data_IF_643441543108
#
_entry.id   IF_643441543108
#
_cell.length_a   1.000
_cell.length_b   1.000
_cell.length_c   1.000
_cell.angle_alpha   90.00
_cell.angle_beta   90.00
_cell.angle_gamma   90.00
#
_symmetry.space_group_name_H-M   'P 1'
#
loop_
_entity.id
_entity.type
_entity.pdbx_description
1 polymer ?
#
# COMPACT_ATOMS: atom_id res chain seq x y z
N UNK A 1 -10.47 -59.37 -13.01
CA UNK A 1 -11.05 -58.88 -11.78
C UNK A 1 -10.34 -58.08 -11.32
N UNK A 2 -11.57 -56.54 -11.37
CA UNK A 2 -10.47 -55.53 -10.29
C UNK A 2 -11.34 -55.36 -8.83
N UNK A 3 -10.23 -55.00 -7.91
CA UNK A 3 -10.69 -54.93 -6.93
C UNK A 3 -10.73 -53.09 -6.45
N UNK A 4 -11.40 -52.60 -5.91
CA UNK A 4 -11.54 -51.31 -5.40
C UNK A 4 -10.89 -51.11 -4.14
N UNK A 5 -10.48 -50.24 -4.45
CA UNK A 5 -9.24 -49.50 -3.18
C UNK A 5 -10.68 -48.83 -2.11
N UNK A 6 -10.96 -48.77 -0.58
CA UNK A 6 -11.91 -48.22 -0.10
C UNK A 6 -11.48 -46.78 -0.09
N UNK A 7 -12.06 -45.66 -0.12
CA UNK A 7 -12.08 -44.25 -0.15
C UNK A 7 -12.00 -43.70 1.57
N UNK A 8 -10.48 -43.20 2.24
CA UNK A 8 -11.09 -43.11 3.70
C UNK A 8 -11.54 -41.72 3.46
N UNK A 9 -12.89 -41.71 3.89
CA UNK A 9 -13.52 -40.74 4.39
C UNK A 9 -13.05 -40.38 5.81
N UNK A 10 -12.05 -39.34 5.91
CA UNK A 10 -11.75 -38.61 6.68
C UNK A 10 -12.03 -37.18 7.33
N UNK A 11 -12.87 -36.91 8.70
CA UNK A 11 -13.87 -35.95 8.88
C UNK A 11 -13.19 -34.82 8.31
N UNK A 12 -13.79 -33.54 7.61
CA UNK A 12 -12.90 -32.42 7.68
C UNK A 12 -13.20 -31.73 8.76
N UNK A 13 -12.52 -31.51 10.13
CA UNK A 13 -12.72 -30.65 11.11
C UNK A 13 -12.90 -29.30 10.70
N UNK A 14 -14.28 -28.83 11.08
CA UNK A 14 -14.57 -27.40 10.75
C UNK A 14 -14.38 -26.26 11.66
N UNK A 15 -13.50 -25.29 11.56
CA UNK A 15 -13.39 -24.34 12.62
C UNK A 15 -14.09 -23.72 13.57
N UNK A 16 -13.77 -23.74 14.43
CA UNK A 16 -14.53 -23.76 15.76
C UNK A 16 -15.17 -22.14 15.46
N UNK A 17 -15.98 -22.01 15.57
CA UNK A 17 -16.87 -20.66 15.75
C UNK A 17 -16.08 -19.58 16.66
N UNK A 18 -16.36 -18.39 16.35
CA UNK A 18 -15.67 -17.34 17.19
C UNK A 18 -16.30 -17.39 18.57
N UNK A 19 -15.85 -17.27 19.68
CA UNK A 19 -17.07 -17.19 20.89
C UNK A 19 -17.22 -15.43 21.15
N UNK A 20 -16.62 -14.87 20.48
CA UNK A 20 -16.96 -13.09 20.58
C UNK A 20 -16.77 -12.70 19.07
N UNK A 21 -17.73 -11.69 19.03
CA UNK A 21 -17.26 -10.49 18.33
C UNK A 21 -16.27 -9.91 18.24
N UNK A 22 -15.38 -9.02 17.29
CA UNK A 22 -14.50 -8.41 17.66
C UNK A 22 -14.53 -7.18 17.82
N UNK A 23 -14.44 -6.42 18.89
CA UNK A 23 -14.96 -4.75 19.43
C UNK A 23 -14.86 -3.90 18.23
N UNK A 24 -16.12 -3.79 18.03
CA UNK A 24 -16.66 -2.40 17.19
C UNK A 24 -15.70 -1.57 17.76
N UNK A 25 -14.60 -1.11 17.33
CA UNK A 25 -14.03 0.10 17.40
C UNK A 25 -14.88 1.41 17.06
N UNK A 26 -15.41 1.65 17.34
CA UNK A 26 -16.34 3.03 17.30
C UNK A 26 -15.46 3.86 17.10
N UNK A 27 -15.06 4.15 15.46
CA UNK A 27 -14.75 5.46 15.06
C UNK A 27 -15.75 6.05 15.15
N UNK A 28 -15.18 6.67 15.86
CA UNK A 28 -16.01 8.40 15.81
C UNK A 28 -15.79 8.76 14.14
N UNK A 29 -16.78 9.06 13.54
CA UNK A 29 -16.95 9.23 12.16
C UNK A 29 -16.43 10.92 12.21
N UNK A 30 -16.36 11.53 13.08
CA UNK A 30 -16.33 12.77 13.33
C UNK A 30 -14.99 13.11 12.98
N UNK A 31 -13.95 12.60 13.45
CA UNK A 31 -12.28 13.43 13.12
C UNK A 31 -11.39 12.21 14.39
N UNK A 32 -10.62 11.57 12.98
CA UNK A 32 -9.86 10.54 12.90
C UNK A 32 -8.72 11.12 13.66
N UNK A 33 -8.23 11.89 13.84
CA UNK A 33 -6.86 12.87 14.25
C UNK A 33 -7.35 13.94 15.59
N UNK A 34 -8.70 13.79 15.85
CA UNK A 34 -9.01 14.32 17.23
C UNK A 34 -8.41 15.70 17.26
N UNK A 35 -8.12 16.61 16.13
CA UNK A 35 -7.74 17.82 16.26
C UNK A 35 -8.07 18.93 16.80
N UNK A 36 -9.40 18.92 16.29
CA UNK A 36 -10.38 19.76 16.39
C UNK A 36 -10.89 19.76 17.74
N UNK A 37 -10.58 18.91 18.70
CA UNK A 37 -10.94 18.78 19.91
C UNK A 37 -9.54 19.14 20.97
N UNK A 38 -8.66 19.60 20.72
CA UNK A 38 -7.67 20.05 21.56
C UNK A 38 -7.56 21.55 21.89
N UNK A 39 -7.85 21.99 22.91
CA UNK A 39 -7.88 23.61 23.31
C UNK A 39 -6.95 24.16 23.18
N UNK A 40 -5.88 23.22 23.98
CA UNK A 40 -4.22 23.83 24.59
C UNK A 40 -3.55 24.01 23.41
N UNK A 41 -3.03 24.85 22.78
CA UNK A 41 -2.63 25.61 21.87
C UNK A 41 -1.03 24.87 21.63
N UNK A 42 -0.35 24.61 22.89
CA UNK A 42 0.60 23.67 22.87
C UNK A 42 0.54 22.17 22.45
N UNK A 43 -0.48 21.70 23.06
CA UNK A 43 -1.13 20.38 23.01
C UNK A 43 -1.33 20.48 21.24
N UNK A 44 -1.86 21.43 21.12
CA UNK A 44 -2.30 21.40 19.43
C UNK A 44 -1.36 20.92 18.98
N UNK A 45 0.14 21.84 18.60
CA UNK A 45 0.91 21.83 18.41
C UNK A 45 1.87 21.30 18.20
N UNK A 46 2.03 20.15 19.55
CA UNK A 46 3.01 19.31 19.27
C UNK A 46 2.54 17.92 18.41
N UNK A 47 0.84 17.83 18.78
CA UNK A 47 0.30 16.78 18.28
C UNK A 47 -0.08 16.72 16.72
N UNK A 48 0.12 17.85 16.07
CA UNK A 48 0.07 18.47 14.47
C UNK A 48 1.43 18.12 14.03
N UNK A 49 2.39 18.48 14.54
CA UNK A 49 4.16 18.35 14.37
C UNK A 49 3.85 16.76 14.74
N UNK A 50 4.00 15.54 15.40
CA UNK A 50 3.68 14.51 15.35
C UNK A 50 2.89 13.97 14.06
N UNK A 51 2.27 14.06 13.78
CA UNK A 51 0.85 13.52 12.65
C UNK A 51 1.98 14.11 11.60
N UNK A 52 2.27 15.24 11.02
CA UNK A 52 3.17 15.67 9.80
C UNK A 52 4.25 14.75 9.54
N UNK A 53 4.91 14.77 10.43
CA UNK A 53 6.10 13.86 10.33
C UNK A 53 6.08 12.50 10.25
N UNK A 54 4.37 11.60 10.71
CA UNK A 54 4.00 10.76 10.54
C UNK A 54 3.90 10.79 9.05
N UNK A 55 3.07 11.16 8.44
CA UNK A 55 2.11 11.36 6.74
C UNK A 55 3.60 11.43 6.27
N UNK A 56 4.23 12.40 5.99
CA UNK A 56 5.67 12.43 5.28
C UNK A 56 6.33 10.79 5.10
N UNK A 57 6.63 10.55 6.56
CA UNK A 57 7.30 8.91 5.97
C UNK A 57 5.93 7.97 5.73
N UNK A 58 4.53 8.12 6.15
CA UNK A 58 3.65 7.60 5.12
C UNK A 58 3.68 7.69 3.55
N UNK A 59 4.19 9.04 3.21
CA UNK A 59 4.30 9.49 2.14
C UNK A 59 5.00 9.13 0.99
N UNK A 60 6.23 9.39 1.96
CA UNK A 60 7.44 8.61 1.09
C UNK A 60 7.67 6.98 0.78
N UNK A 61 6.72 6.42 1.64
CA UNK A 61 7.05 4.76 1.65
C UNK A 61 5.74 4.68 0.40
N UNK A 62 4.68 5.88 0.38
CA UNK A 62 3.39 5.25 -0.63
C UNK A 62 4.21 5.74 -1.81
N UNK A 63 4.98 6.58 -2.45
CA UNK A 63 5.77 6.80 -3.66
C UNK A 63 6.79 5.87 -3.96
N UNK A 64 7.38 5.18 -2.76
CA UNK A 64 8.13 4.05 -3.20
C UNK A 64 7.29 2.86 -3.99
N UNK A 65 6.11 2.29 -3.03
CA UNK A 65 5.01 1.64 -3.57
C UNK A 65 4.50 2.33 -4.97
N UNK A 66 4.31 2.97 -5.52
CA UNK A 66 4.03 3.80 -6.70
C UNK A 66 4.70 3.41 -7.96
N UNK A 67 5.87 3.69 -7.51
CA UNK A 67 6.94 3.44 -8.50
C UNK A 67 7.29 1.79 -8.40
N UNK A 68 7.42 0.92 -7.70
CA UNK A 68 7.06 -0.78 -7.56
C UNK A 68 5.88 -1.23 -8.81
N UNK A 69 4.85 -0.22 -8.54
CA UNK A 69 3.53 -0.75 -8.83
C UNK A 69 3.79 -0.36 -10.33
N UNK A 70 3.83 1.08 -10.73
CA UNK A 70 4.33 1.56 -12.35
C UNK A 70 5.03 0.56 -12.59
N UNK A 71 6.46 0.07 -12.18
CA UNK A 71 7.05 -0.45 -12.39
C UNK A 71 6.68 -2.20 -13.00
N UNK A 72 6.35 -2.48 -12.15
CA UNK A 72 5.74 -4.04 -12.62
C UNK A 72 3.93 -3.81 -14.08
N UNK A 73 3.80 -2.61 -13.65
CA UNK A 73 2.49 -2.38 -14.77
C UNK A 73 3.36 -2.63 -16.20
N UNK A 74 4.42 -2.14 -16.18
CA UNK A 74 5.34 -1.19 -17.56
C UNK A 74 6.07 -3.35 -17.84
N UNK A 75 6.18 -3.64 -16.93
CA UNK A 75 6.91 -4.94 -17.37
C UNK A 75 6.72 -6.03 -18.75
N UNK A 76 7.76 -5.91 -19.68
CA UNK A 76 7.62 -6.26 -20.94
C UNK A 76 7.27 -7.82 -20.71
N UNK A 77 7.28 -8.78 -19.55
CA UNK A 77 7.17 -10.06 -19.30
C UNK A 77 5.51 -9.97 -18.93
N UNK A 78 4.56 -8.92 -19.01
CA UNK A 78 2.90 -8.93 -18.28
C UNK A 78 2.73 -9.10 -20.26
N UNK A 79 1.26 -9.74 -20.16
CA UNK A 79 0.66 -9.55 -21.27
C UNK A 79 -0.26 -8.57 -21.48
N UNK A 80 -0.47 -8.17 -20.46
CA UNK A 80 -1.41 -6.89 -19.93
C UNK A 80 -0.76 -5.49 -19.59
N UNK A 81 0.65 -5.16 -20.17
CA UNK A 81 1.75 -4.21 -19.72
C UNK A 81 0.72 -2.91 -20.40
N UNK A 82 1.53 -1.99 -19.68
CA UNK A 82 0.94 -0.49 -20.42
C UNK A 82 1.88 -0.23 -20.18
N UNK A 83 1.84 1.19 -21.40
CA UNK A 83 2.91 2.21 -21.49
C UNK A 83 3.11 3.40 -20.83
N UNK A 84 3.89 4.06 -20.68
CA UNK A 84 3.79 5.10 -19.60
C UNK A 84 2.93 6.14 -19.48
N UNK A 85 2.47 6.68 -21.25
CA UNK A 85 1.39 6.88 -20.86
C UNK A 85 -0.05 6.63 -20.69
N UNK A 86 -0.41 5.42 -20.38
CA UNK A 86 -1.55 4.63 -19.84
C UNK A 86 -1.49 4.88 -18.56
N UNK A 87 0.29 4.70 -18.00
CA UNK A 87 0.38 4.53 -16.48
C UNK A 87 -0.14 6.00 -15.95
N UNK A 88 0.91 7.06 -16.77
CA UNK A 88 0.22 8.52 -16.52
C UNK A 88 -1.08 8.76 -15.99
N UNK A 89 -2.04 8.68 -17.45
CA UNK A 89 -3.34 9.26 -17.60
C UNK A 89 -3.89 8.15 -15.75
N UNK A 90 -3.60 7.20 -15.25
CA UNK A 90 -4.37 6.56 -14.51
C UNK A 90 -3.68 6.94 -12.98
N UNK A 91 -2.47 7.55 -12.89
CA UNK A 91 -1.41 7.97 -12.10
C UNK A 91 -1.98 9.91 -12.03
N UNK A 92 -2.51 10.56 -12.95
CA UNK A 92 -2.92 11.94 -12.45
C UNK A 92 -1.16 12.44 -12.97
N UNK A 93 -0.42 11.49 -13.62
CA UNK A 93 1.16 12.16 -13.96
C UNK A 93 1.04 12.41 -15.31
N UNK A 94 2.33 13.21 -15.65
CA UNK A 94 2.97 13.51 -17.20
C UNK A 94 3.50 12.12 -17.46
N UNK A 95 3.67 11.71 -19.14
CA UNK A 95 3.96 10.83 -19.45
C UNK A 95 5.75 10.14 -19.11
N UNK A 96 6.38 11.67 -18.99
CA UNK A 96 7.56 11.53 -18.42
C UNK A 96 8.06 11.48 -17.24
N UNK A 97 6.90 12.00 -15.98
CA UNK A 97 7.15 11.61 -14.69
C UNK A 97 6.65 9.79 -14.74
N UNK A 98 6.08 9.68 -15.58
CA UNK A 98 5.79 7.67 -15.29
C UNK A 98 6.93 7.10 -15.94
N UNK A 99 7.89 7.55 -16.67
CA UNK A 99 8.96 7.00 -17.45
C UNK A 99 9.78 6.91 -16.26
N UNK A 100 10.26 7.98 -15.44
CA UNK A 100 10.82 8.25 -14.20
C UNK A 100 10.54 7.22 -12.74
N UNK A 101 9.11 6.94 -12.10
CA UNK A 101 8.81 6.40 -11.70
C UNK A 101 8.97 4.45 -12.12
N UNK A 102 8.61 4.37 -13.53
CA UNK A 102 8.98 2.68 -13.71
C UNK A 102 10.70 2.57 -13.26
N UNK A 103 11.32 3.38 -13.55
CA UNK A 103 13.03 3.10 -13.56
C UNK A 103 13.36 3.29 -12.05
N UNK A 104 12.59 4.28 -11.23
CA UNK A 104 12.61 4.16 -10.14
C UNK A 104 12.38 3.01 -9.47
N UNK A 105 11.45 2.38 -9.51
CA UNK A 105 10.87 1.01 -9.28
C UNK A 105 11.50 -0.23 -9.51
N UNK A 106 11.71 -0.51 -10.95
CA UNK A 106 12.73 -1.29 -11.15
C UNK A 106 14.27 -1.39 -10.75
N UNK A 107 14.60 -0.45 -9.80
CA UNK A 107 15.76 -0.06 -9.14
C UNK A 107 15.74 -0.53 -7.85
N UNK A 108 14.65 -0.13 -7.53
CA UNK A 108 13.96 -0.22 -5.86
C UNK A 108 13.90 -2.18 -5.84
N UNK A 109 12.89 -2.35 -6.90
CA UNK A 109 13.11 -3.93 -6.74
C UNK A 109 14.33 -4.92 -7.29
N UNK A 110 15.97 -4.55 -8.02
CA UNK A 110 16.75 -4.85 -7.66
C UNK A 110 17.60 -4.46 -6.66
N UNK A 111 16.89 -3.80 -5.18
CA UNK A 111 17.96 -3.74 -4.10
C UNK A 111 18.73 -2.67 -4.62
N UNK A 112 18.55 -1.55 -5.79
CA UNK A 112 19.69 -0.59 -6.14
C UNK A 112 18.77 0.13 -4.95
N UNK A 113 18.95 0.73 -3.60
CA UNK A 113 18.97 1.63 -3.00
C UNK A 113 19.45 2.91 -4.12
N UNK A 114 18.60 3.43 -4.68
CA UNK A 114 19.05 4.82 -5.37
C UNK A 114 19.56 6.11 -4.67
N UNK A 115 20.42 6.73 -4.61
CA UNK A 115 21.05 7.78 -3.67
C UNK A 115 19.50 8.63 -3.06
N UNK A 116 18.95 9.14 -1.50
CA UNK A 116 17.60 9.33 -1.47
C UNK A 116 17.08 10.28 -2.26
N UNK A 117 15.92 9.98 -3.28
CA UNK A 117 14.73 10.84 -3.73
C UNK A 117 15.01 12.78 -3.22
N UNK A 118 15.98 13.28 -3.93
CA UNK A 118 16.03 14.54 -3.47
C UNK A 118 15.20 15.13 -4.11
N UNK A 119 13.81 15.89 -3.34
CA UNK A 119 13.02 16.31 -3.58
C UNK A 119 12.98 17.62 -4.95
N UNK A 120 12.05 17.31 -6.09
CA UNK A 120 12.26 18.45 -7.14
C UNK A 120 11.38 19.45 -6.79
N UNK A 121 11.83 20.68 -6.23
CA UNK A 121 11.07 21.82 -5.77
C UNK A 121 10.37 22.79 -7.46
#
# INVERSE_FOLDING_TARGET
MAEPTPRRHEPRLRPAPLLFEPAQVASDPEHFFDLESIDDPRALLARATELTQAFRAATDRAVEFQAIAAAQLADPRRFDRLTPADIAARAEWTEDYAKKMVEFGRDLMRGVEGPGHVDPV
#
